data_IF_346098279359
#
_entry.id   IF_346098279359
#
_cell.length_a   1.000
_cell.length_b   1.000
_cell.length_c   1.000
_cell.angle_alpha   90.00
_cell.angle_beta   90.00
_cell.angle_gamma   90.00
#
_symmetry.space_group_name_H-M   'P 1'
#
loop_
_entity.id
_entity.type
_entity.pdbx_description
1 polymer ?
#
# COMPACT_ATOMS: atom_id res chain seq x y z
N UNK A 1 -12.51 -11.19 13.59
CA UNK A 1 -11.09 -11.48 14.24
C UNK A 1 -10.49 -9.99 13.90
N UNK A 2 -9.75 -9.89 14.74
CA UNK A 2 -8.93 -8.58 14.60
C UNK A 2 -7.34 -8.83 14.82
N UNK A 3 -6.53 -8.50 13.59
CA UNK A 3 -5.00 -7.99 13.59
C UNK A 3 -4.19 -7.61 13.26
N UNK A 4 -3.68 -6.67 13.55
CA UNK A 4 -2.32 -5.81 13.17
C UNK A 4 -0.94 -6.40 12.43
N UNK A 5 -0.65 -5.72 11.47
CA UNK A 5 0.40 -5.87 10.23
C UNK A 5 1.21 -4.57 10.51
N UNK A 6 2.59 -4.89 11.34
CA UNK A 6 3.47 -3.67 10.88
C UNK A 6 4.71 -3.97 10.46
N UNK A 7 5.01 -3.04 9.49
CA UNK A 7 6.71 -2.33 8.86
C UNK A 7 7.33 -1.90 9.27
N UNK A 8 8.39 -2.09 9.32
CA UNK A 8 9.17 -1.82 10.22
C UNK A 8 9.44 -0.07 10.49
N UNK A 9 8.53 1.17 9.37
CA UNK A 9 8.79 2.69 9.33
C UNK A 9 8.32 3.04 10.59
N UNK A 10 8.97 3.82 11.18
CA UNK A 10 8.48 4.67 12.85
C UNK A 10 7.20 5.19 13.00
N UNK A 11 6.80 6.04 11.63
CA UNK A 11 5.20 6.43 11.71
C UNK A 11 4.67 5.18 11.67
N UNK A 12 4.60 4.10 10.98
CA UNK A 12 3.54 2.90 10.65
C UNK A 12 3.65 2.01 11.71
N UNK A 13 4.57 2.38 13.02
CA UNK A 13 4.68 1.28 13.97
C UNK A 13 4.47 2.13 14.99
N UNK A 14 3.91 3.43 15.12
CA UNK A 14 4.26 4.51 16.58
C UNK A 14 3.06 4.15 17.81
N UNK A 15 2.68 3.09 17.25
CA UNK A 15 1.47 3.19 18.26
C UNK A 15 1.16 1.10 18.57
N UNK A 16 2.24 0.52 18.15
CA UNK A 16 2.39 -0.96 18.12
C UNK A 16 2.71 -1.34 19.54
N UNK A 17 2.71 -0.77 20.48
CA UNK A 17 3.20 -1.08 21.81
C UNK A 17 1.25 -0.99 22.51
N UNK A 18 0.58 -0.23 22.35
CA UNK A 18 -0.85 -0.40 22.47
C UNK A 18 -1.78 -1.27 22.02
N UNK A 19 -1.52 -1.54 20.64
CA UNK A 19 -2.41 -2.31 19.74
C UNK A 19 -1.63 -3.55 20.75
N UNK A 20 -0.21 -4.22 20.70
CA UNK A 20 -0.37 -5.18 21.78
C UNK A 20 -0.86 -5.44 23.34
N UNK A 21 -0.33 -4.03 23.56
CA UNK A 21 -1.26 -4.29 25.14
C UNK A 21 -2.91 -4.63 25.29
N UNK A 22 -3.55 -3.66 23.87
CA UNK A 22 -4.87 -4.89 23.68
C UNK A 22 -5.30 -6.03 23.42
N UNK A 23 -3.83 -6.66 23.54
CA UNK A 23 -4.13 -8.09 23.14
C UNK A 23 -4.33 -8.59 21.41
N UNK A 24 -4.10 -7.73 20.69
CA UNK A 24 -4.52 -7.17 19.33
C UNK A 24 -3.14 -8.37 18.73
N UNK A 25 -3.37 -9.45 18.33
CA UNK A 25 -2.44 -10.26 17.30
C UNK A 25 -1.61 -9.57 16.40
N UNK A 26 -0.18 -9.65 16.46
CA UNK A 26 0.41 -8.73 15.77
C UNK A 26 1.30 -9.27 14.80
N UNK A 27 1.77 -8.93 13.67
CA UNK A 27 2.84 -9.62 12.43
C UNK A 27 3.66 -8.39 12.07
N UNK A 28 4.92 -9.11 12.16
CA UNK A 28 5.92 -7.78 11.64
C UNK A 28 6.65 -8.51 10.83
N UNK A 29 7.48 -7.75 9.92
CA UNK A 29 8.81 -8.22 9.19
C UNK A 29 9.70 -8.46 10.12
N UNK A 30 11.33 -8.84 9.48
CA UNK A 30 12.55 -8.94 10.38
C UNK A 30 13.11 -7.55 11.29
N UNK A 31 12.79 -6.68 10.46
CA UNK A 31 13.30 -5.56 10.14
C UNK A 31 12.82 -4.57 12.15
N UNK A 32 11.68 -5.52 12.26
CA UNK A 32 10.78 -4.71 13.31
C UNK A 32 11.52 -5.31 14.71
N UNK A 33 12.47 -6.46 14.75
CA UNK A 33 12.68 -6.88 15.80
C UNK A 33 13.19 -6.38 16.91
N UNK A 34 13.74 -5.04 16.27
CA UNK A 34 15.13 -4.40 17.16
C UNK A 34 14.45 -3.13 17.87
N UNK A 35 12.88 -3.17 18.36
CA UNK A 35 12.28 -2.32 19.35
C UNK A 35 11.83 -3.32 20.42
N UNK A 36 12.14 -3.32 21.36
CA UNK A 36 11.45 -3.80 22.61
C UNK A 36 9.93 -4.24 22.73
N UNK A 37 9.39 -3.36 22.14
CA UNK A 37 7.71 -4.00 22.32
C UNK A 37 7.55 -4.68 21.03
N UNK A 38 8.34 -4.78 19.88
CA UNK A 38 8.01 -5.63 18.41
C UNK A 38 8.41 -7.15 19.12
N UNK A 39 9.14 -7.69 20.04
CA UNK A 39 9.07 -9.17 20.65
C UNK A 39 7.99 -9.74 21.04
N UNK A 40 6.81 -9.15 20.86
CA UNK A 40 5.53 -9.63 21.40
C UNK A 40 5.07 -10.22 19.77
N UNK A 41 5.26 -9.71 18.58
CA UNK A 41 4.50 -9.85 17.52
C UNK A 41 5.24 -11.32 16.99
N UNK A 42 3.91 -11.51 16.03
CA UNK A 42 4.67 -13.01 15.22
C UNK A 42 5.42 -12.46 14.00
N UNK A 43 6.67 -13.17 14.03
CA UNK A 43 7.52 -12.42 12.75
C UNK A 43 6.90 -13.20 11.20
N UNK A 44 7.25 -12.82 10.15
CA UNK A 44 6.96 -13.47 8.87
C UNK A 44 8.27 -12.58 7.87
N UNK A 45 8.78 -13.63 7.18
CA UNK A 45 9.45 -13.46 6.11
C UNK A 45 9.14 -13.54 4.78
N UNK A 46 9.26 -11.87 4.54
CA UNK A 46 9.00 -11.57 3.43
C UNK A 46 10.15 -11.52 2.09
N UNK A 47 11.35 -11.54 2.57
CA UNK A 47 12.06 -11.96 1.66
C UNK A 47 12.01 -13.41 0.55
N UNK A 48 11.19 -14.38 1.23
CA UNK A 48 10.57 -15.31 0.94
C UNK A 48 9.63 -15.55 0.01
N UNK A 49 8.63 -14.74 0.31
CA UNK A 49 7.40 -14.56 0.03
C UNK A 49 6.45 -15.06 0.47
N UNK A 50 6.31 -15.36 1.77
CA UNK A 50 6.31 -16.12 2.96
C UNK A 50 4.63 -16.21 2.53
N UNK A 51 3.66 -16.96 2.67
CA UNK A 51 1.88 -17.08 2.96
C UNK A 51 1.64 -18.14 4.39
N UNK A 52 1.23 -17.12 5.40
CA UNK A 52 0.40 -17.35 6.35
C UNK A 52 -0.81 -17.11 6.59
N UNK A 53 -1.32 -17.74 7.43
CA UNK A 53 -3.18 -17.84 7.58
C UNK A 53 -3.16 -17.17 9.35
N UNK A 54 -4.44 -16.17 9.00
CA UNK A 54 -5.04 -15.38 10.22
C UNK A 54 -6.39 -15.53 10.10
N UNK A 55 -6.97 -15.97 10.90
CA UNK A 55 -8.37 -16.14 10.89
C UNK A 55 -8.76 -16.83 9.69
N UNK A 56 -9.74 -16.37 8.91
CA UNK A 56 -10.02 -16.73 7.48
C UNK A 56 -9.60 -16.46 6.84
N UNK A 57 -8.54 -14.95 6.47
CA UNK A 57 -7.50 -14.96 5.45
C UNK A 57 -6.12 -15.63 4.95
N UNK A 58 -5.88 -15.65 4.00
CA UNK A 58 -4.32 -15.72 3.65
C UNK A 58 -3.82 -14.66 3.44
N UNK A 59 -2.63 -14.26 3.77
CA UNK A 59 -1.40 -13.48 3.87
C UNK A 59 -0.72 -13.89 3.13
N UNK A 60 0.04 -13.15 1.66
CA UNK A 60 1.33 -13.52 0.83
C UNK A 60 2.27 -12.21 1.61
N UNK A 61 3.05 -12.39 1.55
CA UNK A 61 4.07 -10.99 1.99
C UNK A 61 5.30 -11.30 1.06
N UNK A 62 5.53 -10.05 0.25
CA UNK A 62 6.41 -9.87 -0.48
C UNK A 62 7.06 -8.74 -0.42
N UNK A 63 8.55 -8.41 -1.11
CA UNK A 63 9.41 -7.22 -0.41
C UNK A 63 9.17 -5.94 -1.18
N UNK A 64 9.12 -4.87 -1.17
CA UNK A 64 9.23 -3.80 -2.62
C UNK A 64 10.14 -3.01 -1.71
N UNK A 65 10.49 -2.10 -3.00
CA UNK A 65 11.58 -0.76 -2.67
C UNK A 65 11.34 0.48 -2.20
N UNK A 66 11.95 0.34 -0.78
CA UNK A 66 12.04 1.69 -0.33
C UNK A 66 13.25 2.25 0.24
N UNK A 67 13.57 3.55 0.59
CA UNK A 67 14.52 3.67 1.37
C UNK A 67 14.79 2.97 3.08
N UNK A 68 14.13 2.66 3.62
CA UNK A 68 13.61 1.13 4.59
C UNK A 68 13.15 -0.02 4.16
N UNK A 69 13.46 -1.46 4.90
CA UNK A 69 13.04 -2.71 4.05
C UNK A 69 11.03 -2.52 4.88
N UNK A 70 10.81 -2.41 3.44
CA UNK A 70 9.02 -2.43 3.14
C UNK A 70 8.83 -3.72 2.39
N UNK A 71 7.57 -4.03 2.54
CA UNK A 71 6.34 -5.30 2.39
C UNK A 71 5.36 -4.81 2.40
N UNK A 72 4.97 -5.31 0.86
CA UNK A 72 3.04 -5.44 0.56
C UNK A 72 2.57 -6.35 1.08
N UNK A 73 1.73 -6.18 0.46
CA UNK A 73 0.98 -7.97 0.83
C UNK A 73 -0.19 -7.97 -0.10
N UNK A 74 -0.73 -9.69 -0.54
CA UNK A 74 -1.83 -9.97 -1.00
C UNK A 74 -2.84 -10.57 0.01
N UNK A 75 -3.20 -10.34 0.37
CA UNK A 75 -4.75 -10.58 1.21
C UNK A 75 -5.86 -11.30 1.05
N UNK A 76 -6.06 -12.42 0.79
CA UNK A 76 -6.50 -13.85 0.32
C UNK A 76 -8.31 -14.07 1.32
N UNK A 77 -9.43 -13.82 0.92
CA UNK A 77 -10.56 -14.20 1.28
C UNK A 77 -11.58 -15.00 0.22
N UNK A 78 -12.80 -15.72 0.69
CA UNK A 78 -13.70 -16.51 -0.31
C UNK A 78 -14.73 -15.14 0.07
N UNK A 79 -14.63 -14.37 0.77
CA UNK A 79 -15.96 -13.54 1.21
C UNK A 79 -15.78 -12.24 0.01
N UNK A 80 -14.06 -11.81 -0.83
CA UNK A 80 -14.06 -11.04 -1.17
C UNK A 80 -12.70 -10.99 -2.37
N UNK A 81 -12.31 -12.19 -2.54
CA UNK A 81 -10.95 -12.51 -3.15
C UNK A 81 -9.84 -12.07 -2.71
N UNK A 82 -8.81 -11.45 -3.80
CA UNK A 82 -7.63 -11.29 -3.32
C UNK A 82 -7.69 -9.91 -3.04
N UNK A 83 -7.13 -9.22 -2.28
CA UNK A 83 -6.56 -7.30 -2.17
C UNK A 83 -5.39 -7.31 -2.26
N UNK A 84 -5.27 -6.72 -3.24
CA UNK A 84 -3.16 -6.23 -3.47
C UNK A 84 -3.49 -5.10 -2.58
N UNK A 85 -2.56 -4.75 -1.42
CA UNK A 85 -2.04 -3.85 -0.28
C UNK A 85 -0.64 -3.02 -0.65
N UNK A 86 -0.71 -2.12 -1.08
CA UNK A 86 0.66 -1.49 -1.82
C UNK A 86 1.05 -0.16 -1.26
N UNK A 87 1.72 -0.01 -0.40
CA UNK A 87 2.58 1.73 -0.01
C UNK A 87 3.76 2.10 0.05
N UNK A 88 4.30 3.22 0.44
CA UNK A 88 5.65 3.19 0.30
C UNK A 88 6.93 2.77 -0.69
N UNK A 89 6.74 2.71 -1.97
CA UNK A 89 7.47 1.98 -2.88
C UNK A 89 7.16 3.17 -4.01
N UNK A 90 8.67 2.91 -4.87
CA UNK A 90 8.71 3.63 -5.92
C UNK A 90 7.70 2.79 -7.00
N UNK A 91 7.88 2.07 -6.85
CA UNK A 91 7.39 0.82 -8.05
C UNK A 91 7.36 -0.75 -7.30
N UNK A 92 6.59 -1.64 -7.85
CA UNK A 92 6.90 -2.97 -7.73
C UNK A 92 7.27 -4.06 -9.00
N UNK A 93 8.30 -4.93 -8.62
CA UNK A 93 8.64 -6.30 -9.74
C UNK A 93 8.08 -7.20 -10.11
N UNK A 94 7.11 -7.40 -9.38
CA UNK A 94 6.29 -8.30 -9.14
C UNK A 94 5.35 -8.45 -10.07
N UNK A 95 4.85 -9.11 -11.25
CA UNK A 95 3.28 -9.30 -11.73
C UNK A 95 2.58 -10.54 -10.58
N UNK A 96 1.16 -9.68 -9.58
CA UNK A 96 0.67 -10.29 -9.32
C UNK A 96 -0.76 -10.62 -9.85
N UNK A 97 -1.30 -11.52 -10.70
CA UNK A 97 -2.41 -12.26 -11.38
C UNK A 97 -3.57 -12.07 -10.17
N UNK A 98 -4.93 -12.01 -10.61
CA UNK A 98 -6.01 -12.06 -10.21
C UNK A 98 -6.68 -10.82 -9.23
N UNK A 99 -6.02 -9.99 -9.36
CA UNK A 99 -6.29 -9.06 -8.13
C UNK A 99 -7.83 -8.50 -8.35
N UNK A 100 -8.19 -8.65 -6.86
CA UNK A 100 -9.79 -8.37 -7.46
C UNK A 100 -9.93 -6.86 -7.04
N UNK A 101 -8.94 -6.84 -6.08
CA UNK A 101 -8.98 -4.80 -4.75
C UNK A 101 -7.54 -4.62 -4.83
N UNK A 102 -7.22 -3.39 -5.12
CA UNK A 102 -6.09 -2.37 -5.08
C UNK A 102 -6.38 -1.88 -3.57
N UNK A 103 -5.48 -1.61 -3.06
CA UNK A 103 -5.35 -0.76 -1.88
C UNK A 103 -3.76 -0.26 -2.34
N UNK A 104 -3.59 0.76 -3.25
CA UNK A 104 -2.61 1.24 -3.64
C UNK A 104 -1.86 2.41 -3.45
N UNK A 105 -1.01 2.94 -3.64
CA UNK A 105 -0.13 4.38 -3.14
C UNK A 105 -0.50 4.95 -4.55
N UNK A 106 -0.89 6.14 -4.48
CA UNK A 106 -0.68 7.28 -5.80
C UNK A 106 -0.28 8.78 -5.01
N UNK A 107 0.80 8.53 -4.66
CA UNK A 107 1.35 9.74 -4.13
C UNK A 107 2.00 11.24 -4.43
N UNK A 108 1.88 10.86 -5.52
CA UNK A 108 2.79 12.49 -6.72
C UNK A 108 2.12 12.08 -8.11
N UNK A 109 1.93 13.25 -8.25
CA UNK A 109 2.11 13.65 -10.11
C UNK A 109 3.17 14.14 -10.98
N UNK A 110 4.28 13.49 -11.72
CA UNK A 110 5.33 14.37 -12.25
C UNK A 110 5.17 15.76 -12.65
N UNK A 111 4.20 16.40 -12.93
CA UNK A 111 3.84 17.76 -13.53
C UNK A 111 3.97 18.51 -12.52
N UNK A 112 3.53 17.93 -11.55
CA UNK A 112 2.48 18.77 -10.43
C UNK A 112 4.20 19.10 -9.45
N UNK A 113 4.76 17.90 -9.58
CA UNK A 113 6.53 18.12 -8.50
C UNK A 113 7.45 18.40 -9.22
N UNK A 114 7.13 19.04 -10.35
CA UNK A 114 8.21 19.25 -11.40
C UNK A 114 8.14 21.01 -11.54
N UNK A 115 6.45 21.09 -11.31
CA UNK A 115 6.36 22.89 -11.11
C UNK A 115 6.53 23.12 -9.67
N UNK A 116 6.17 22.45 -8.35
CA UNK A 116 6.89 22.65 -7.32
C UNK A 116 8.37 22.71 -7.21
N UNK A 117 9.14 22.10 -7.84
CA UNK A 117 10.77 21.91 -7.25
C UNK A 117 10.69 23.48 -8.28
N UNK A 118 10.21 24.09 -9.27
CA UNK A 118 10.81 25.17 -10.35
C UNK A 118 10.03 26.73 -9.79
N UNK A 119 8.83 26.34 -8.81
CA UNK A 119 8.56 27.73 -8.09
C UNK A 119 9.26 27.71 -6.86
N UNK A 120 10.04 27.02 -6.58
CA UNK A 120 11.00 27.12 -4.89
C UNK A 120 10.00 26.60 -3.80
N UNK A 121 8.82 26.34 -4.44
CA UNK A 121 8.29 25.41 -2.87
C UNK A 121 8.70 23.79 -2.23
N UNK A 122 9.76 22.82 -3.39
CA UNK A 122 10.00 21.66 -2.83
C UNK A 122 11.45 21.79 -3.58
N UNK A 123 12.34 21.74 -2.58
CA UNK A 123 13.71 21.11 -2.76
C UNK A 123 14.07 20.46 -3.39
N UNK A 124 14.71 20.22 -4.47
CA UNK A 124 15.36 19.29 -5.86
C UNK A 124 15.56 17.92 -5.14
N UNK A 125 16.44 17.67 -4.28
CA UNK A 125 16.79 16.82 -3.30
C UNK A 125 15.71 16.01 -2.67
N UNK A 126 14.94 16.56 -2.15
CA UNK A 126 13.63 15.79 -1.65
C UNK A 126 12.92 15.39 -2.38
N UNK A 127 12.21 16.32 -3.46
CA UNK A 127 11.59 16.11 -5.10
C UNK A 127 11.97 14.76 -5.32
N UNK A 128 13.63 14.54 -5.66
CA UNK A 128 14.02 13.13 -5.72
C UNK A 128 14.39 11.70 -5.09
N UNK A 129 14.02 12.31 -3.64
CA UNK A 129 13.65 10.84 -2.21
C UNK A 129 12.30 10.46 -2.72
N UNK A 130 11.78 11.78 -2.69
CA UNK A 130 10.01 11.22 -2.71
C UNK A 130 9.72 10.45 -4.30
N UNK A 131 10.34 10.57 -5.23
CA UNK A 131 10.40 9.74 -6.67
C UNK A 131 11.38 8.29 -6.38
N UNK A 132 11.98 8.16 -5.82
CA UNK A 132 12.85 7.16 -5.48
C UNK A 132 12.30 6.31 -4.47
N UNK A 133 11.18 6.51 -3.60
CA UNK A 133 10.82 5.86 -2.58
C UNK A 133 9.09 5.37 -2.62
N UNK A 134 8.38 6.61 -3.51
CA UNK A 134 7.27 6.72 -2.95
C UNK A 134 6.49 6.74 -4.73
N UNK A 135 5.66 5.79 -5.28
CA UNK A 135 4.47 5.48 -6.53
C UNK A 135 4.15 6.51 -6.78
N UNK A 136 4.59 7.28 -8.38
CA UNK A 136 3.63 8.23 -9.20
C UNK A 136 2.28 7.89 -9.49
N UNK A 137 1.67 8.82 -9.96
CA UNK A 137 0.13 8.21 -10.20
C UNK A 137 -0.10 7.39 -11.64
N UNK A 138 1.51 7.97 -12.73
CA UNK A 138 1.55 7.27 -13.38
C UNK A 138 2.07 5.69 -13.42
N UNK A 139 3.37 5.45 -12.66
CA UNK A 139 3.64 4.37 -12.16
C UNK A 139 2.07 3.18 -11.67
N UNK A 140 1.25 3.58 -10.26
CA UNK A 140 0.43 3.76 -10.38
C UNK A 140 -0.43 2.69 -11.51
N UNK A 141 -1.28 3.76 -12.03
CA UNK A 141 -1.66 3.14 -13.51
C UNK A 141 -0.93 1.76 -13.92
N UNK A 142 -0.19 1.91 -14.31
CA UNK A 142 0.95 0.97 -15.31
C UNK A 142 0.83 -0.22 -14.05
N UNK A 143 1.11 -0.30 -13.23
CA UNK A 143 1.01 -1.45 -11.89
C UNK A 143 0.07 -2.16 -12.36
N UNK A 144 -1.11 -1.02 -11.85
CA UNK A 144 -2.86 -1.76 -12.21
C UNK A 144 -2.84 -2.29 -13.29
N UNK A 145 -2.71 -2.11 -14.64
CA UNK A 145 -2.76 -2.47 -15.74
C UNK A 145 -1.67 -3.51 -16.01
N UNK A 146 -0.40 -3.60 -15.52
CA UNK A 146 0.30 -4.62 -16.36
C UNK A 146 -0.45 -6.17 -14.89
N UNK A 147 -0.84 -5.99 -14.04
CA UNK A 147 -1.57 -7.24 -13.76
C UNK A 147 -3.25 -7.63 -14.24
N UNK A 148 -3.36 -6.79 -14.87
CA UNK A 148 -4.79 -7.26 -15.62
C UNK A 148 -5.99 -6.91 -14.89
N UNK A 149 -6.79 -6.44 -15.87
CA UNK A 149 -8.04 -5.96 -15.06
C UNK A 149 -9.26 -6.62 -14.67
N UNK A 150 -9.31 -8.18 -15.65
CA UNK A 150 -10.33 -8.91 -15.96
C UNK A 150 -11.03 -8.85 -14.20
N UNK A 151 -10.26 -9.03 -13.03
CA UNK A 151 -10.45 -9.59 -12.05
C UNK A 151 -11.12 -8.23 -11.28
N UNK A 152 -10.54 -7.39 -11.43
CA UNK A 152 -10.26 -5.98 -11.06
C UNK A 152 -11.86 -5.33 -10.48
N UNK A 153 -12.19 -5.39 -9.69
CA UNK A 153 -13.72 -5.07 -9.15
C UNK A 153 -13.47 -3.15 -8.50
N UNK A 154 -12.31 -3.04 -7.79
CA UNK A 154 -12.18 -1.71 -7.11
C UNK A 154 -10.87 -1.58 -6.64
N UNK A 155 -10.58 -0.18 -7.24
CA UNK A 155 -9.11 0.57 -6.84
C UNK A 155 -9.39 1.26 -5.21
N UNK A 156 -8.48 1.62 -4.64
CA UNK A 156 -8.44 2.41 -3.74
C UNK A 156 -7.08 3.27 -3.61
N UNK A 157 -6.90 4.69 -3.86
CA UNK A 157 -5.64 4.97 -3.79
C UNK A 157 -5.34 5.66 -2.59
N UNK A 158 -4.10 4.99 -2.12
CA UNK A 158 -3.85 5.58 -1.05
C UNK A 158 -2.24 6.56 -0.72
N UNK A 159 -1.46 7.30 0.19
CA UNK A 159 -0.86 7.78 0.66
C UNK A 159 -0.73 8.86 0.08
N UNK A 160 -1.64 9.43 -0.56
CA UNK A 160 -1.39 10.73 -1.69
C UNK A 160 -0.83 12.05 -0.29
N UNK A 161 -0.04 12.41 -1.42
CA UNK A 161 0.87 13.46 -1.20
C UNK A 161 0.05 15.30 -1.30
N UNK A 162 -0.28 15.66 0.01
CA UNK A 162 -1.08 17.09 -0.11
C UNK A 162 -0.98 18.15 -0.49
N UNK A 163 0.89 18.14 -1.57
CA UNK A 163 1.03 18.93 -2.10
C UNK A 163 1.46 18.47 -3.31
N UNK A 164 1.36 17.40 -3.52
CA UNK A 164 1.83 17.04 -5.28
C UNK A 164 1.24 16.21 -5.41
N UNK A 165 -0.27 15.73 -5.12
CA UNK A 165 -1.50 15.16 -5.43
C UNK A 165 -2.61 16.31 -6.07
N UNK A 166 -3.23 15.64 -6.63
CA UNK A 166 -5.08 16.40 -5.88
C UNK A 166 -6.12 14.90 -6.56
N UNK A 167 -6.32 14.95 -5.58
CA UNK A 167 -7.44 13.77 -5.28
C UNK A 167 -8.34 13.29 -6.12
N UNK A 168 -8.81 14.53 -7.05
CA UNK A 168 -10.47 14.36 -7.60
C UNK A 168 -9.15 13.81 -9.20
N UNK A 169 -8.53 14.77 -9.09
CA UNK A 169 -8.09 14.55 -10.61
C UNK A 169 -7.57 13.31 -10.90
N UNK A 170 -6.40 12.44 -9.91
CA UNK A 170 -6.33 11.36 -9.20
C UNK A 170 -7.48 10.03 -9.72
N UNK A 171 -8.17 9.99 -9.34
CA UNK A 171 -9.69 9.22 -9.04
C UNK A 171 -9.93 9.63 -10.58
N UNK A 172 -10.36 10.64 -11.19
CA UNK A 172 -10.60 10.79 -12.68
C UNK A 172 -9.66 9.77 -13.80
N UNK A 173 -8.02 10.20 -13.31
CA UNK A 173 -7.26 9.56 -14.37
C UNK A 173 -7.45 7.87 -14.15
N UNK A 174 -7.29 7.67 -12.91
CA UNK A 174 -7.13 5.59 -12.63
C UNK A 174 -8.47 5.23 -13.35
N UNK A 175 -9.93 6.07 -13.17
CA UNK A 175 -10.86 5.57 -13.26
C UNK A 175 -10.78 5.28 -15.07
N UNK A 176 -10.24 6.44 -15.65
CA UNK A 176 -10.22 6.74 -17.32
C UNK A 176 -9.42 5.53 -18.00
N UNK A 177 -8.24 5.41 -17.02
CA UNK A 177 -7.22 4.51 -17.68
C UNK A 177 -7.67 2.49 -17.13
N UNK A 178 -8.28 2.48 -16.29
CA UNK A 178 -8.81 1.39 -15.92
C UNK A 178 -10.17 0.82 -16.27
N UNK A 179 -10.82 1.78 -16.42
CA UNK A 179 -12.78 1.80 -16.60
C UNK A 179 -13.18 0.99 -14.99
N UNK A 180 -12.25 1.04 -14.13
CA UNK A 180 -12.80 0.87 -12.16
C UNK A 180 -13.43 1.51 -11.65
N UNK A 181 -14.10 1.08 -10.86
CA UNK A 181 -14.37 1.92 -9.51
C UNK A 181 -13.51 2.51 -8.76
N UNK A 182 -12.84 3.51 -8.40
CA UNK A 182 -11.92 4.36 -7.65
C UNK A 182 -12.28 5.18 -6.13
N UNK A 183 -11.52 4.50 -5.68
CA UNK A 183 -11.87 5.65 -4.40
C UNK A 183 -10.59 6.41 -3.64
N UNK A 184 -10.69 7.32 -3.16
CA UNK A 184 -9.50 7.90 -2.45
C UNK A 184 -9.71 7.71 -1.15
N UNK A 185 -8.44 6.85 -0.64
CA UNK A 185 -8.52 6.03 0.66
C UNK A 185 -8.37 7.17 1.95
N UNK A 186 -9.25 7.65 2.45
CA UNK A 186 -9.19 9.16 3.46
C UNK A 186 -9.51 8.47 4.98
N UNK A 187 -9.65 9.33 5.50
CA UNK A 187 -10.17 9.37 7.41
C UNK A 187 -11.76 8.73 7.42
N UNK A 188 -12.19 8.02 7.62
CA UNK A 188 -13.50 7.37 7.76
C UNK A 188 -14.54 7.02 6.33
N UNK A 189 -13.50 6.79 5.73
CA UNK A 189 -14.02 5.73 4.14
C UNK A 189 -14.48 4.28 4.36
N UNK A 190 -15.36 4.21 4.28
CA UNK A 190 -15.39 2.41 4.27
C UNK A 190 -15.91 1.89 2.46
N UNK A 191 -15.36 0.31 2.38
CA UNK A 191 -15.54 0.21 1.56
C UNK A 191 -16.02 -1.19 1.96
N UNK A 192 -17.29 -1.49 1.33
CA UNK A 192 -17.59 -2.92 0.77
C UNK A 192 -16.41 -4.15 -0.13
N UNK A 193 -15.75 -4.25 -0.10
CA UNK A 193 -15.40 -5.30 -0.53
C UNK A 193 -15.90 -6.60 -1.16
N UNK A 194 -16.88 -7.29 -0.27
CA UNK A 194 -17.50 -8.54 -0.85
C UNK A 194 -18.07 -8.46 -2.31
N UNK A 195 -17.97 -9.74 -2.43
CA UNK A 195 -18.65 -10.27 -3.45
C UNK A 195 -19.99 -10.64 -3.46
N UNK A 196 -20.67 -9.55 -3.93
CA UNK A 196 -22.09 -9.59 -3.72
C UNK A 196 -22.40 -9.89 -5.23
N UNK A 197 -22.51 -11.44 -5.12
CA UNK A 197 -23.27 -12.02 -6.91
C UNK A 197 -23.04 -11.52 -8.09
#
# INVERSE_FOLDING_TARGET
VWFHIAICEPDHCKYIGEILDYGIKTYSNFSAQGKSTINKSIVFDDENNETFKVGSFYVTVFPVKHDVKNTAFVIQSESFGRLLFITDTAYIEYQIPDVNHYLIEANYEDSIMDKAVQEGHIESFVARRIKSNHMSLDTCIKTILSNGLNKVRTVILTHLSNNNSHADMFQEKVEKATGKRVFIGDKDLTVNLSSLF
#
